data_IF_017447311557
#
_entry.id   IF_017447311557
#
_cell.length_a   1.000
_cell.length_b   1.000
_cell.length_c   1.000
_cell.angle_alpha   90.00
_cell.angle_beta   90.00
_cell.angle_gamma   90.00
#
_symmetry.space_group_name_H-M   'P 1'
#
loop_
_entity.id
_entity.type
_entity.pdbx_description
1 polymer ?
2 polymer ?
3 non-polymer ?
4 non-polymer ?
5 water ?
#
# COMPACT_ATOMS: atom_id res chain seq x y z
N UNK A 1 29.83 -5.11 1.70
CA UNK A 1 28.43 -5.32 1.34
C UNK A 1 27.92 -4.17 0.47
N UNK A 2 27.14 -4.51 -0.56
CA UNK A 2 26.57 -3.51 -1.45
C UNK A 2 25.54 -2.68 -0.69
N UNK A 3 25.64 -1.37 -0.80
CA UNK A 3 24.66 -0.45 -0.24
C UNK A 3 24.26 0.60 -1.27
N UNK A 4 23.00 0.99 -1.23
CA UNK A 4 22.47 2.08 -2.06
C UNK A 4 21.57 2.92 -1.15
N UNK A 5 22.08 4.03 -0.65
CA UNK A 5 21.33 4.90 0.26
C UNK A 5 20.77 6.06 -0.54
N UNK A 6 19.45 6.18 -0.55
CA UNK A 6 18.76 7.22 -1.31
C UNK A 6 18.33 8.38 -0.41
N UNK A 7 18.19 9.55 -1.02
CA UNK A 7 17.74 10.73 -0.31
C UNK A 7 17.17 11.72 -1.32
N UNK A 8 16.57 12.79 -0.80
CA UNK A 8 16.04 13.86 -1.62
C UNK A 8 14.53 13.87 -1.78
N UNK A 9 13.81 12.94 -1.16
CA UNK A 9 12.37 12.87 -1.33
C UNK A 9 11.64 13.83 -0.42
N UNK A 10 10.35 13.99 -0.71
CA UNK A 10 9.51 14.85 0.09
C UNK A 10 8.32 15.33 -0.72
N UNK A 11 7.72 16.41 -0.25
CA UNK A 11 6.61 17.05 -0.94
C UNK A 11 7.15 18.10 -1.91
N UNK A 12 6.59 18.13 -3.12
CA UNK A 12 6.90 19.16 -4.09
C UNK A 12 5.61 19.63 -4.72
N UNK A 13 5.50 20.95 -4.91
CA UNK A 13 4.33 21.51 -5.57
C UNK A 13 4.29 21.02 -7.02
N UNK A 14 3.09 20.87 -7.59
CA UNK A 14 2.99 20.52 -9.01
C UNK A 14 3.69 21.57 -9.86
N UNK A 15 4.41 21.09 -10.89
CA UNK A 15 5.14 21.96 -11.77
C UNK A 15 6.54 22.33 -11.30
N UNK A 16 6.95 21.92 -10.11
CA UNK A 16 8.25 22.25 -9.56
C UNK A 16 9.24 21.12 -9.82
N UNK A 17 10.42 21.22 -9.22
CA UNK A 17 11.52 20.31 -9.49
C UNK A 17 12.03 19.69 -8.20
N UNK A 18 12.76 18.58 -8.34
CA UNK A 18 13.32 17.87 -7.20
C UNK A 18 14.43 16.97 -7.69
N UNK A 19 15.54 16.94 -6.96
CA UNK A 19 16.66 16.06 -7.28
C UNK A 19 16.75 14.94 -6.26
N UNK A 20 16.77 13.70 -6.76
CA UNK A 20 16.97 12.53 -5.93
C UNK A 20 18.43 12.06 -6.03
N UNK A 21 18.92 11.51 -4.92
CA UNK A 21 20.30 11.05 -4.83
C UNK A 21 20.33 9.59 -4.39
N UNK A 22 21.34 8.87 -4.85
CA UNK A 22 21.54 7.47 -4.50
C UNK A 22 23.04 7.28 -4.30
N UNK A 23 23.48 7.15 -3.04
CA UNK A 23 24.89 7.00 -2.73
C UNK A 23 25.23 5.51 -2.70
N UNK A 24 26.17 5.11 -3.53
CA UNK A 24 26.57 3.72 -3.63
C UNK A 24 27.83 3.45 -2.81
N UNK A 25 27.96 2.20 -2.36
CA UNK A 25 29.16 1.75 -1.67
C UNK A 25 29.24 0.24 -1.82
N UNK A 26 30.45 -0.29 -1.62
CA UNK A 26 30.63 -1.73 -1.63
C UNK A 26 30.73 -2.36 -2.99
N UNK A 27 30.81 -1.58 -4.05
CA UNK A 27 31.08 -2.13 -5.38
C UNK A 27 31.75 -1.06 -6.22
N UNK A 28 32.33 -1.48 -7.35
CA UNK A 28 32.99 -0.52 -8.24
C UNK A 28 31.90 0.19 -9.03
N UNK A 29 31.47 1.34 -8.51
CA UNK A 29 30.34 2.07 -9.07
C UNK A 29 30.54 2.39 -10.55
N UNK A 30 31.74 2.83 -10.93
CA UNK A 30 31.95 3.42 -12.25
C UNK A 30 32.05 2.38 -13.37
N UNK A 31 31.83 1.09 -13.12
CA UNK A 31 31.76 0.11 -14.19
C UNK A 31 30.35 -0.47 -14.35
N UNK A 32 29.36 0.12 -13.69
CA UNK A 32 27.99 -0.42 -13.65
C UNK A 32 26.99 0.57 -14.20
N UNK A 33 26.11 0.09 -15.08
CA UNK A 33 24.89 0.82 -15.38
C UNK A 33 23.96 0.84 -14.18
N UNK A 34 23.22 1.93 -14.04
CA UNK A 34 22.33 2.16 -12.91
C UNK A 34 20.97 2.60 -13.43
N UNK A 35 19.92 2.24 -12.68
CA UNK A 35 18.54 2.49 -13.06
C UNK A 35 17.77 3.16 -11.93
N UNK A 36 16.72 3.88 -12.31
CA UNK A 36 15.68 4.30 -11.37
C UNK A 36 14.39 3.57 -11.70
N UNK A 37 13.70 3.09 -10.66
CA UNK A 37 12.40 2.46 -10.78
C UNK A 37 11.50 3.15 -9.76
N UNK A 38 10.22 3.31 -10.10
CA UNK A 38 9.29 3.94 -9.19
C UNK A 38 8.07 3.04 -8.98
N UNK A 39 7.36 3.29 -7.88
CA UNK A 39 6.15 2.55 -7.54
C UNK A 39 5.15 3.52 -6.92
N UNK A 40 4.06 3.80 -7.63
CA UNK A 40 3.03 4.67 -7.10
C UNK A 40 2.29 3.95 -5.95
N UNK A 41 1.70 4.72 -5.01
CA UNK A 41 1.02 4.09 -3.86
C UNK A 41 0.00 3.03 -4.24
N UNK A 42 0.23 1.79 -3.80
CA UNK A 42 -0.63 0.68 -4.13
C UNK A 42 -0.50 0.12 -5.54
N UNK A 43 0.49 0.55 -6.33
CA UNK A 43 0.61 0.17 -7.73
C UNK A 43 1.80 -0.76 -7.92
N UNK A 44 2.05 -1.09 -9.19
CA UNK A 44 3.15 -1.95 -9.56
C UNK A 44 4.48 -1.21 -9.75
N UNK A 45 5.52 -1.98 -10.03
CA UNK A 45 6.80 -1.39 -10.34
C UNK A 45 6.76 -0.79 -11.73
N UNK A 46 7.44 0.35 -11.90
CA UNK A 46 7.49 1.03 -13.20
C UNK A 46 8.90 1.57 -13.43
N UNK A 47 9.55 1.06 -14.48
CA UNK A 47 10.87 1.52 -14.86
C UNK A 47 10.85 3.01 -15.21
N UNK A 48 11.89 3.73 -14.79
CA UNK A 48 11.99 5.18 -15.03
C UNK A 48 13.13 5.52 -16.00
N UNK A 49 14.36 5.15 -15.65
CA UNK A 49 15.50 5.62 -16.46
C UNK A 49 16.70 4.73 -16.23
N UNK A 50 17.68 4.83 -17.13
CA UNK A 50 18.96 4.13 -17.03
C UNK A 50 20.07 5.04 -17.50
N UNK A 51 21.23 4.93 -16.87
CA UNK A 51 22.45 5.61 -17.30
C UNK A 51 23.59 4.60 -17.34
N UNK A 52 24.41 4.69 -18.39
CA UNK A 52 25.52 3.76 -18.55
C UNK A 52 26.65 4.11 -17.58
N UNK A 53 27.58 3.17 -17.43
CA UNK A 53 28.70 3.33 -16.50
C UNK A 53 29.43 4.66 -16.68
N UNK A 54 29.63 5.11 -17.91
CA UNK A 54 30.37 6.35 -18.14
C UNK A 54 29.46 7.56 -18.31
N UNK A 55 28.15 7.38 -18.17
CA UNK A 55 27.21 8.47 -18.25
C UNK A 55 26.74 8.82 -19.64
N UNK A 56 27.19 8.10 -20.68
CA UNK A 56 27.05 8.52 -22.06
C UNK A 56 25.70 8.14 -22.67
N UNK A 57 25.20 6.93 -22.37
CA UNK A 57 23.91 6.47 -22.86
C UNK A 57 22.90 6.60 -21.73
N UNK A 58 21.81 7.32 -21.98
CA UNK A 58 20.70 7.41 -21.05
C UNK A 58 19.41 7.15 -21.82
N UNK A 59 18.51 6.39 -21.19
CA UNK A 59 17.21 6.08 -21.75
C UNK A 59 16.16 6.26 -20.67
N UNK A 60 14.93 6.58 -21.10
CA UNK A 60 13.88 6.99 -20.18
C UNK A 60 12.58 6.29 -20.53
N UNK A 61 11.70 6.18 -19.53
CA UNK A 61 10.36 5.69 -19.79
C UNK A 61 9.58 6.75 -20.57
N UNK A 62 8.60 6.28 -21.34
CA UNK A 62 7.83 7.18 -22.20
C UNK A 62 7.21 8.33 -21.41
N UNK A 63 6.73 8.05 -20.19
CA UNK A 63 6.00 9.05 -19.41
C UNK A 63 6.89 10.09 -18.75
N UNK A 64 8.22 9.97 -18.84
CA UNK A 64 9.10 10.92 -18.17
C UNK A 64 10.12 11.50 -19.15
N UNK A 65 10.16 10.96 -20.37
CA UNK A 65 11.10 11.45 -21.37
C UNK A 65 10.92 12.94 -21.57
N UNK A 66 12.03 13.69 -21.53
CA UNK A 66 11.97 15.13 -21.65
C UNK A 66 11.97 15.86 -20.32
N UNK A 67 11.24 15.33 -19.34
CA UNK A 67 11.12 15.97 -18.04
C UNK A 67 12.23 15.53 -17.07
N UNK A 68 12.61 14.27 -17.10
CA UNK A 68 13.54 13.71 -16.12
C UNK A 68 14.93 13.60 -16.73
N UNK A 69 15.95 13.87 -15.91
CA UNK A 69 17.34 13.74 -16.33
C UNK A 69 18.07 12.85 -15.34
N UNK A 70 18.68 11.78 -15.84
CA UNK A 70 19.49 10.91 -15.02
C UNK A 70 20.95 11.30 -15.21
N UNK A 71 21.75 11.19 -14.14
CA UNK A 71 23.14 11.62 -14.20
C UNK A 71 23.90 10.90 -13.09
N UNK A 72 25.23 10.95 -13.18
CA UNK A 72 26.03 10.28 -12.17
C UNK A 72 27.31 11.05 -11.91
N UNK A 73 27.87 10.83 -10.72
CA UNK A 73 29.15 11.37 -10.30
C UNK A 73 30.03 10.19 -9.89
N UNK A 74 30.90 9.76 -10.79
CA UNK A 74 31.71 8.57 -10.54
C UNK A 74 32.84 8.82 -9.56
N UNK A 75 33.06 10.05 -9.12
CA UNK A 75 34.01 10.31 -8.06
C UNK A 75 33.36 10.19 -6.68
N UNK A 76 32.12 10.66 -6.53
CA UNK A 76 31.38 10.51 -5.29
C UNK A 76 30.58 9.22 -5.23
N UNK A 77 30.59 8.42 -6.30
CA UNK A 77 29.86 7.15 -6.35
C UNK A 77 28.37 7.37 -6.08
N UNK A 78 27.80 8.38 -6.74
CA UNK A 78 26.43 8.79 -6.51
C UNK A 78 25.66 8.84 -7.82
N UNK A 79 24.41 8.34 -7.77
CA UNK A 79 23.47 8.39 -8.87
C UNK A 79 22.44 9.48 -8.59
N UNK A 80 22.02 10.21 -9.64
CA UNK A 80 21.07 11.29 -9.47
C UNK A 80 19.90 11.13 -10.42
N UNK A 81 18.75 11.67 -10.01
CA UNK A 81 17.58 11.79 -10.89
C UNK A 81 17.02 13.19 -10.68
N UNK A 82 17.20 14.07 -11.66
CA UNK A 82 16.58 15.38 -11.65
C UNK A 82 15.16 15.24 -12.21
N UNK A 83 14.17 15.68 -11.43
CA UNK A 83 12.76 15.56 -11.81
C UNK A 83 12.19 16.96 -11.97
N UNK A 84 11.76 17.29 -13.18
CA UNK A 84 11.23 18.61 -13.52
C UNK A 84 9.80 18.49 -13.99
N UNK A 85 9.03 19.57 -13.80
CA UNK A 85 7.63 19.65 -14.22
C UNK A 85 6.83 18.47 -13.68
N UNK A 86 6.80 18.34 -12.36
CA UNK A 86 6.17 17.18 -11.73
C UNK A 86 4.66 17.26 -11.82
N UNK A 87 4.03 16.10 -12.00
CA UNK A 87 2.58 15.95 -12.00
C UNK A 87 2.18 15.03 -10.85
N UNK A 88 0.86 14.96 -10.61
CA UNK A 88 0.36 14.06 -9.57
C UNK A 88 0.68 12.61 -9.88
N UNK A 89 0.78 12.26 -11.17
CA UNK A 89 1.11 10.91 -11.59
C UNK A 89 2.56 10.52 -11.27
N UNK A 90 3.40 11.49 -10.89
CA UNK A 90 4.78 11.20 -10.51
C UNK A 90 4.94 10.86 -9.04
N UNK A 91 3.87 10.98 -8.25
CA UNK A 91 3.90 10.59 -6.85
C UNK A 91 4.17 9.10 -6.76
N UNK A 92 5.22 8.72 -6.03
CA UNK A 92 5.66 7.33 -6.01
C UNK A 92 6.83 7.22 -5.04
N UNK A 93 7.15 5.98 -4.67
CA UNK A 93 8.42 5.65 -4.05
C UNK A 93 9.43 5.38 -5.17
N UNK A 94 10.58 6.02 -5.11
CA UNK A 94 11.60 5.90 -6.15
C UNK A 94 12.75 5.05 -5.64
N UNK A 95 13.04 3.97 -6.35
CA UNK A 95 14.17 3.09 -6.05
C UNK A 95 15.27 3.33 -7.06
N UNK A 96 16.52 3.31 -6.59
CA UNK A 96 17.65 3.12 -7.48
C UNK A 96 18.03 1.65 -7.46
N UNK A 97 18.61 1.19 -8.56
CA UNK A 97 18.95 -0.22 -8.70
C UNK A 97 20.21 -0.36 -9.52
N UNK A 98 21.03 -1.34 -9.14
CA UNK A 98 22.31 -1.61 -9.79
C UNK A 98 22.17 -2.83 -10.69
N UNK A 99 22.74 -2.75 -11.89
CA UNK A 99 22.80 -3.90 -12.78
C UNK A 99 23.63 -5.01 -12.15
N UNK A 100 23.34 -6.26 -12.54
CA UNK A 100 24.00 -7.39 -11.92
C UNK A 100 25.46 -7.55 -12.29
N UNK A 101 25.85 -7.17 -13.50
CA UNK A 101 27.22 -7.34 -13.95
C UNK A 101 27.77 -6.04 -14.50
N UNK A 102 29.10 -5.86 -14.49
CA UNK A 102 29.71 -4.69 -15.12
C UNK A 102 29.21 -4.46 -16.55
N UNK A 103 29.17 -3.19 -16.96
CA UNK A 103 28.60 -2.84 -18.26
C UNK A 103 29.32 -3.53 -19.42
N UNK A 104 30.61 -3.81 -19.29
CA UNK A 104 31.32 -4.42 -20.40
C UNK A 104 31.15 -5.94 -20.47
N UNK A 105 30.39 -6.52 -19.55
CA UNK A 105 29.98 -7.92 -19.64
C UNK A 105 28.64 -7.97 -20.35
N UNK A 106 28.56 -8.76 -21.42
CA UNK A 106 27.39 -8.76 -22.30
C UNK A 106 26.49 -9.89 -21.82
N UNK A 107 25.57 -9.57 -20.90
CA UNK A 107 24.61 -10.52 -20.34
C UNK A 107 23.23 -9.87 -20.26
N UNK A 108 22.22 -10.72 -20.03
CA UNK A 108 20.90 -10.21 -19.67
C UNK A 108 21.03 -9.25 -18.51
N UNK A 109 20.45 -8.06 -18.64
CA UNK A 109 20.47 -7.09 -17.56
C UNK A 109 19.40 -7.46 -16.54
N UNK A 110 19.82 -7.56 -15.28
CA UNK A 110 18.90 -7.73 -14.16
C UNK A 110 19.32 -6.79 -13.05
N UNK A 111 18.34 -6.37 -12.24
CA UNK A 111 18.60 -5.44 -11.14
C UNK A 111 18.81 -6.28 -9.89
N UNK A 112 20.08 -6.51 -9.55
CA UNK A 112 20.41 -7.41 -8.45
C UNK A 112 20.47 -6.73 -7.09
N UNK A 113 20.54 -5.41 -7.05
CA UNK A 113 20.49 -4.72 -5.77
C UNK A 113 19.71 -3.42 -5.92
N UNK A 114 18.84 -3.15 -4.95
CA UNK A 114 17.96 -1.99 -4.95
C UNK A 114 18.19 -1.15 -3.70
N UNK A 115 18.01 0.16 -3.84
CA UNK A 115 17.98 1.03 -2.70
C UNK A 115 16.69 0.88 -1.92
N UNK A 116 16.66 1.49 -0.73
CA UNK A 116 15.52 1.32 0.17
C UNK A 116 14.30 2.10 -0.30
N UNK A 117 14.47 3.06 -1.19
CA UNK A 117 13.37 3.85 -1.70
C UNK A 117 13.21 5.16 -0.95
N UNK A 118 12.75 6.18 -1.68
CA UNK A 118 12.45 7.48 -1.10
C UNK A 118 11.14 7.97 -1.71
N UNK A 119 10.26 8.49 -0.86
CA UNK A 119 8.90 8.85 -1.26
C UNK A 119 8.85 10.28 -1.77
N UNK A 120 8.20 10.47 -2.92
CA UNK A 120 8.00 11.79 -3.51
C UNK A 120 6.50 11.98 -3.64
N UNK A 121 5.98 13.03 -3.01
CA UNK A 121 4.56 13.37 -3.09
C UNK A 121 4.42 14.71 -3.81
N UNK A 122 3.70 14.70 -4.91
CA UNK A 122 3.47 15.90 -5.72
C UNK A 122 2.10 16.46 -5.35
N UNK A 123 2.09 17.57 -4.62
CA UNK A 123 0.83 18.10 -4.13
C UNK A 123 1.00 19.54 -3.70
N UNK A 124 -0.03 20.35 -3.93
CA UNK A 124 -0.07 21.72 -3.47
C UNK A 124 -0.60 21.87 -2.04
N UNK A 125 -1.00 20.77 -1.39
CA UNK A 125 -1.57 20.86 -0.06
C UNK A 125 -0.51 21.30 0.96
N UNK A 126 -0.97 22.05 1.95
CA UNK A 126 -0.09 22.54 3.01
C UNK A 126 -0.04 21.55 4.17
N UNK A 127 1.14 21.50 4.81
CA UNK A 127 1.32 20.62 5.96
C UNK A 127 0.32 20.95 7.06
N UNK A 128 -0.33 19.92 7.59
CA UNK A 128 -1.40 20.10 8.56
C UNK A 128 -1.47 18.89 9.48
N UNK A 129 -1.51 19.14 10.78
CA UNK A 129 -1.69 18.09 11.76
C UNK A 129 -3.09 17.52 11.72
N UNK A 130 -3.25 16.25 12.06
CA UNK A 130 -4.55 15.60 11.97
C UNK A 130 -5.47 15.97 13.11
N UNK A 131 -6.77 15.93 12.82
CA UNK A 131 -7.80 16.00 13.84
C UNK A 131 -8.22 14.57 14.19
N UNK A 132 -8.21 14.24 15.48
CA UNK A 132 -8.53 12.90 15.95
C UNK A 132 -9.91 12.93 16.58
N UNK A 133 -10.81 12.10 16.07
CA UNK A 133 -12.17 12.02 16.56
C UNK A 133 -12.46 10.62 17.05
N UNK A 134 -13.28 10.48 18.09
CA UNK A 134 -13.55 9.15 18.65
C UNK A 134 -14.55 8.38 17.80
N UNK A 135 -14.30 7.08 17.68
CA UNK A 135 -15.26 6.12 17.11
C UNK A 135 -15.80 5.33 18.28
N UNK A 136 -16.88 5.84 18.88
CA UNK A 136 -17.41 5.37 20.16
C UNK A 136 -18.47 4.31 19.96
N UNK A 137 -18.42 3.20 20.69
CA UNK A 137 -19.52 2.23 20.66
C UNK A 137 -20.67 2.69 21.54
N UNK A 138 -21.85 2.13 21.27
CA UNK A 138 -23.06 2.52 21.98
C UNK A 138 -23.11 1.89 23.38
N UNK A 139 -23.69 2.65 24.31
CA UNK A 139 -23.74 2.20 25.70
C UNK A 139 -24.78 1.08 25.89
N UNK A 140 -25.89 1.14 25.15
CA UNK A 140 -26.96 0.18 25.29
C UNK A 140 -26.88 -0.93 24.24
N UNK A 141 -25.72 -1.12 23.61
CA UNK A 141 -25.56 -2.18 22.64
C UNK A 141 -25.65 -3.55 23.32
N UNK A 142 -26.41 -4.45 22.71
CA UNK A 142 -26.60 -5.80 23.23
C UNK A 142 -26.20 -6.88 22.22
N UNK A 143 -25.46 -6.53 21.16
CA UNK A 143 -25.32 -7.46 20.05
C UNK A 143 -24.23 -8.49 20.23
N UNK A 144 -23.32 -8.32 21.19
CA UNK A 144 -22.29 -9.34 21.37
C UNK A 144 -21.40 -9.07 22.56
N UNK A 145 -20.57 -10.06 22.89
CA UNK A 145 -19.59 -9.95 23.95
C UNK A 145 -18.30 -9.23 23.57
N UNK A 146 -18.16 -8.82 22.31
CA UNK A 146 -17.04 -8.01 21.85
C UNK A 146 -17.55 -6.71 21.26
N UNK A 147 -16.89 -5.61 21.60
CA UNK A 147 -17.19 -4.31 21.05
C UNK A 147 -15.97 -3.75 20.33
N UNK A 148 -16.22 -3.03 19.24
CA UNK A 148 -15.18 -2.31 18.52
C UNK A 148 -15.22 -0.84 18.90
N UNK A 149 -14.04 -0.25 19.04
CA UNK A 149 -13.90 1.19 19.18
C UNK A 149 -12.69 1.63 18.36
N UNK A 150 -12.57 2.94 18.15
CA UNK A 150 -11.48 3.39 17.30
C UNK A 150 -11.31 4.88 17.32
N UNK A 151 -10.34 5.33 16.53
CA UNK A 151 -10.05 6.74 16.32
C UNK A 151 -10.11 7.04 14.83
N UNK A 152 -10.70 8.18 14.50
CA UNK A 152 -10.74 8.67 13.12
C UNK A 152 -9.71 9.78 13.00
N UNK A 153 -8.64 9.52 12.26
CA UNK A 153 -7.54 10.45 12.10
C UNK A 153 -7.76 11.15 10.76
N UNK A 154 -8.26 12.37 10.79
CA UNK A 154 -8.80 13.01 9.60
C UNK A 154 -8.04 14.29 9.25
N UNK A 155 -7.88 14.52 7.95
CA UNK A 155 -7.41 15.80 7.40
C UNK A 155 -5.98 16.15 7.77
N UNK A 156 -5.03 15.27 7.48
CA UNK A 156 -3.63 15.56 7.70
C UNK A 156 -2.88 15.51 6.37
N UNK A 157 -1.70 16.15 6.36
CA UNK A 157 -0.84 16.12 5.18
C UNK A 157 0.56 16.52 5.60
N UNK A 158 1.61 15.82 5.14
CA UNK A 158 1.47 14.62 4.31
C UNK A 158 1.51 13.34 5.14
N UNK A 159 1.59 12.20 4.48
CA UNK A 159 1.83 10.94 5.15
C UNK A 159 3.24 10.91 5.72
N UNK A 160 3.51 10.09 6.74
CA UNK A 160 2.55 9.19 7.41
C UNK A 160 2.15 9.64 8.80
N UNK A 161 1.22 8.91 9.41
CA UNK A 161 0.92 9.03 10.83
C UNK A 161 1.14 7.68 11.49
N UNK A 162 1.48 7.72 12.78
CA UNK A 162 1.58 6.53 13.59
C UNK A 162 0.41 6.50 14.57
N UNK A 163 -0.19 5.32 14.73
CA UNK A 163 -1.24 5.12 15.71
C UNK A 163 -0.90 3.91 16.55
N UNK A 164 -0.78 4.12 17.86
CA UNK A 164 -0.71 3.04 18.84
C UNK A 164 -1.91 3.17 19.78
N UNK A 165 -2.07 2.19 20.67
CA UNK A 165 -3.16 2.20 21.63
C UNK A 165 -2.60 1.99 23.04
N UNK A 166 -3.00 2.87 23.96
CA UNK A 166 -2.51 2.85 25.34
C UNK A 166 -0.99 2.82 25.39
N UNK A 167 -0.37 3.66 24.55
CA UNK A 167 1.09 3.81 24.49
C UNK A 167 1.78 2.53 24.03
N UNK A 168 1.07 1.68 23.29
CA UNK A 168 1.59 0.41 22.85
C UNK A 168 1.26 -0.76 23.76
N UNK A 169 0.69 -0.51 24.94
CA UNK A 169 0.31 -1.59 25.85
C UNK A 169 -0.90 -2.38 25.36
N UNK A 170 -1.54 -1.96 24.27
CA UNK A 170 -2.68 -2.66 23.69
C UNK A 170 -2.39 -2.91 22.22
N UNK A 171 -2.12 -4.16 21.86
CA UNK A 171 -1.85 -4.56 20.49
C UNK A 171 -2.78 -5.64 19.96
N UNK A 172 -3.42 -6.41 20.84
CA UNK A 172 -4.30 -7.48 20.41
C UNK A 172 -5.62 -6.90 19.89
N UNK A 173 -6.03 -7.35 18.71
CA UNK A 173 -7.24 -6.87 18.09
C UNK A 173 -7.14 -5.53 17.38
N UNK A 174 -5.94 -4.99 17.23
CA UNK A 174 -5.76 -3.66 16.66
C UNK A 174 -5.65 -3.75 15.14
N UNK A 175 -6.45 -2.94 14.44
CA UNK A 175 -6.39 -2.82 12.99
C UNK A 175 -6.30 -1.35 12.64
N UNK A 176 -5.13 -0.93 12.16
CA UNK A 176 -4.95 0.41 11.63
C UNK A 176 -4.94 0.32 10.11
N UNK A 177 -5.86 1.04 9.47
CA UNK A 177 -6.12 0.88 8.05
C UNK A 177 -5.19 1.78 7.22
N UNK A 178 -4.93 1.40 5.97
CA UNK A 178 -4.25 2.32 5.06
C UNK A 178 -5.01 3.63 4.95
N UNK A 179 -4.26 4.72 4.84
CA UNK A 179 -4.87 6.03 4.65
C UNK A 179 -5.50 6.11 3.26
N UNK A 180 -6.50 6.97 3.15
CA UNK A 180 -7.10 7.29 1.86
C UNK A 180 -6.94 8.78 1.61
N UNK A 181 -6.85 9.14 0.34
CA UNK A 181 -6.68 10.53 -0.07
C UNK A 181 -8.04 11.09 -0.45
N UNK A 182 -8.45 12.15 0.22
CA UNK A 182 -9.74 12.76 -0.04
C UNK A 182 -9.64 13.78 -1.17
N UNK A 183 -10.81 14.22 -1.67
CA UNK A 183 -10.85 15.13 -2.79
C UNK A 183 -10.32 16.51 -2.43
N UNK A 184 -10.19 16.80 -1.13
CA UNK A 184 -9.58 18.03 -0.63
C UNK A 184 -8.05 17.98 -0.67
N UNK A 185 -7.46 16.85 -1.03
CA UNK A 185 -6.02 16.68 -0.95
C UNK A 185 -5.48 16.28 0.40
N UNK A 186 -6.34 15.99 1.38
CA UNK A 186 -5.89 15.61 2.71
C UNK A 186 -6.15 14.12 2.93
N UNK A 187 -5.32 13.52 3.77
CA UNK A 187 -5.42 12.11 4.03
C UNK A 187 -6.34 11.85 5.23
N UNK A 188 -6.85 10.63 5.30
CA UNK A 188 -7.75 10.21 6.37
C UNK A 188 -7.47 8.74 6.68
N UNK A 189 -7.54 8.40 7.96
CA UNK A 189 -7.16 7.08 8.43
C UNK A 189 -8.04 6.70 9.61
N UNK A 190 -8.25 5.40 9.78
CA UNK A 190 -8.94 4.86 10.95
C UNK A 190 -8.08 3.77 11.57
N UNK A 191 -8.02 3.77 12.90
CA UNK A 191 -7.46 2.66 13.66
C UNK A 191 -8.53 2.16 14.62
N UNK A 192 -8.78 0.85 14.61
CA UNK A 192 -9.82 0.24 15.44
C UNK A 192 -9.21 -0.88 16.28
N UNK A 193 -9.88 -1.18 17.39
CA UNK A 193 -9.52 -2.31 18.24
C UNK A 193 -10.81 -2.90 18.80
N UNK A 194 -10.87 -4.23 18.89
CA UNK A 194 -12.00 -4.90 19.49
C UNK A 194 -11.64 -5.36 20.90
N UNK A 195 -12.56 -5.15 21.84
CA UNK A 195 -12.32 -5.38 23.26
C UNK A 195 -13.55 -5.99 23.88
N UNK A 196 -13.42 -6.58 25.07
CA UNK A 196 -14.61 -7.10 25.76
C UNK A 196 -15.65 -6.01 25.97
N UNK A 197 -16.89 -6.31 25.57
CA UNK A 197 -17.98 -5.36 25.76
C UNK A 197 -18.10 -4.90 27.21
N UNK A 198 -17.84 -5.81 28.16
CA UNK A 198 -17.95 -5.49 29.57
C UNK A 198 -16.82 -4.58 30.07
N UNK A 199 -15.82 -4.30 29.25
CA UNK A 199 -14.69 -3.49 29.66
C UNK A 199 -14.88 -2.00 29.39
N UNK A 200 -15.92 -1.63 28.64
CA UNK A 200 -15.94 -0.33 27.97
C UNK A 200 -15.87 0.83 28.95
N UNK A 201 -16.74 0.82 29.95
CA UNK A 201 -16.73 1.89 30.92
C UNK A 201 -15.76 1.73 32.06
N UNK A 202 -14.98 0.65 32.09
CA UNK A 202 -14.04 0.37 33.17
C UNK A 202 -12.59 0.55 32.76
N UNK A 203 -12.18 -0.06 31.66
CA UNK A 203 -10.82 0.11 31.16
C UNK A 203 -10.75 1.33 30.26
N UNK A 204 -9.70 2.14 30.45
CA UNK A 204 -9.53 3.37 29.69
C UNK A 204 -8.74 3.09 28.42
N UNK A 205 -9.32 3.43 27.27
CA UNK A 205 -8.69 3.23 25.98
C UNK A 205 -8.30 4.59 25.41
N UNK A 206 -7.01 4.75 25.09
CA UNK A 206 -6.47 5.99 24.56
C UNK A 206 -5.69 5.65 23.30
N UNK A 207 -6.05 6.28 22.18
CA UNK A 207 -5.29 6.14 20.96
C UNK A 207 -4.25 7.25 20.89
N UNK A 208 -3.01 6.87 20.57
CA UNK A 208 -1.90 7.80 20.49
C UNK A 208 -1.59 8.06 19.02
N UNK A 209 -1.79 9.31 18.59
CA UNK A 209 -1.60 9.70 17.19
C UNK A 209 -0.46 10.70 17.11
N UNK A 210 0.61 10.32 16.42
CA UNK A 210 1.77 11.17 16.21
C UNK A 210 1.97 11.40 14.72
N UNK A 211 2.23 12.65 14.35
CA UNK A 211 2.40 13.09 12.97
C UNK A 211 3.69 13.90 12.93
N UNK A 212 4.80 13.24 12.59
CA UNK A 212 6.10 13.92 12.56
C UNK A 212 6.13 15.18 11.70
N UNK A 213 5.66 15.17 10.44
CA UNK A 213 5.78 16.38 9.60
C UNK A 213 5.18 17.65 10.19
N UNK A 214 4.42 17.55 11.29
CA UNK A 214 3.91 18.74 11.96
C UNK A 214 4.24 18.77 13.45
N UNK A 215 5.01 17.80 13.95
CA UNK A 215 5.34 17.71 15.37
C UNK A 215 4.09 17.72 16.24
N UNK A 216 3.06 16.99 15.80
CA UNK A 216 1.78 16.97 16.47
C UNK A 216 1.63 15.64 17.21
N UNK A 217 1.30 15.72 18.50
CA UNK A 217 0.98 14.56 19.32
C UNK A 217 -0.40 14.76 19.92
N UNK A 218 -1.31 13.81 19.68
CA UNK A 218 -2.67 13.88 20.17
C UNK A 218 -3.00 12.57 20.88
N UNK A 219 -3.44 12.68 22.14
CA UNK A 219 -3.94 11.55 22.91
C UNK A 219 -5.44 11.73 23.08
N UNK A 220 -6.21 10.82 22.49
CA UNK A 220 -7.67 10.90 22.52
C UNK A 220 -8.20 9.70 23.30
N UNK A 221 -8.93 9.98 24.38
CA UNK A 221 -9.64 8.94 25.09
C UNK A 221 -10.96 8.64 24.38
N UNK A 222 -11.22 7.36 24.12
CA UNK A 222 -12.43 6.93 23.44
C UNK A 222 -13.31 6.23 24.47
N UNK A 223 -14.49 6.81 24.72
CA UNK A 223 -15.46 6.32 25.69
C UNK A 223 -16.80 6.08 25.01
N UNK A 224 -17.68 5.28 25.63
CA UNK A 224 -19.02 5.08 25.04
C UNK A 224 -19.83 6.36 25.05
N UNK A 225 -20.65 6.53 24.01
CA UNK A 225 -21.56 7.66 23.94
C UNK A 225 -22.83 7.37 24.74
N UNK A 226 -23.27 8.36 25.51
CA UNK A 226 -24.47 8.27 26.35
C UNK A 226 -24.47 7.02 27.23
N UNK B 1 7.08 -0.69 -27.00
CA UNK B 1 6.96 -1.12 -25.61
C UNK B 1 6.53 -2.59 -25.54
N UNK B 2 7.37 -3.42 -24.94
CA UNK B 2 7.03 -4.83 -24.73
C UNK B 2 6.18 -4.95 -23.47
N UNK B 3 4.98 -5.50 -23.62
CA UNK B 3 4.02 -5.64 -22.54
C UNK B 3 4.15 -7.00 -21.88
N UNK B 4 4.19 -7.02 -20.55
CA UNK B 4 4.23 -8.25 -19.78
C UNK B 4 2.92 -8.40 -19.01
N UNK B 5 2.22 -9.50 -19.25
CA UNK B 5 0.95 -9.80 -18.60
C UNK B 5 1.15 -11.00 -17.68
N UNK B 6 1.01 -10.77 -16.37
CA UNK B 6 1.12 -11.87 -15.41
C UNK B 6 -0.25 -12.47 -15.13
N UNK B 7 -0.26 -13.76 -14.78
CA UNK B 7 -1.51 -14.38 -14.37
C UNK B 7 -1.20 -15.49 -13.37
N UNK B 8 -2.03 -15.65 -12.32
CA UNK B 8 -3.16 -14.74 -12.03
C UNK B 8 -2.65 -13.43 -11.43
N UNK B 9 -3.54 -12.45 -11.23
CA UNK B 9 -3.13 -11.23 -10.56
C UNK B 9 -2.96 -11.42 -9.06
N UNK B 10 -3.61 -12.42 -8.49
CA UNK B 10 -3.38 -12.82 -7.11
C UNK B 10 -3.89 -14.25 -6.95
N UNK B 11 -3.30 -14.95 -6.00
CA UNK B 11 -3.76 -16.30 -5.70
C UNK B 11 -3.56 -16.55 -4.22
N UNK B 12 -4.42 -17.40 -3.68
CA UNK B 12 -4.34 -17.82 -2.28
C UNK B 12 -3.78 -19.23 -2.24
N UNK B 13 -2.79 -19.45 -1.38
CA UNK B 13 -2.14 -20.74 -1.29
C UNK B 13 -1.73 -20.98 0.14
N UNK B 14 -1.42 -22.23 0.46
CA UNK B 14 -1.04 -22.63 1.80
C UNK B 14 0.43 -23.03 1.85
N UNK B 15 1.02 -22.87 3.04
CA UNK B 15 2.37 -23.36 3.32
C UNK B 15 2.48 -24.80 2.86
N UNK B 16 3.45 -25.08 1.98
CA UNK B 16 3.65 -26.39 1.43
C UNK B 16 3.11 -26.59 0.02
N UNK B 17 2.25 -25.70 -0.44
CA UNK B 17 1.71 -25.82 -1.80
C UNK B 17 2.78 -25.58 -2.86
N UNK B 18 2.57 -26.20 -4.03
CA UNK B 18 3.31 -25.86 -5.23
C UNK B 18 2.57 -24.71 -5.92
N UNK B 19 3.28 -23.60 -6.14
CA UNK B 19 2.67 -22.38 -6.67
C UNK B 19 3.33 -22.06 -8.01
N UNK B 20 2.51 -21.66 -8.97
CA UNK B 20 2.96 -21.37 -10.33
C UNK B 20 2.38 -20.03 -10.76
N UNK B 21 3.26 -19.16 -11.26
CA UNK B 21 2.92 -17.82 -11.72
C UNK B 21 3.41 -17.68 -13.16
N UNK B 22 2.55 -17.22 -14.05
CA UNK B 22 2.91 -17.12 -15.46
C UNK B 22 3.07 -15.67 -15.88
N UNK B 23 3.98 -15.45 -16.82
CA UNK B 23 4.23 -14.13 -17.41
C UNK B 23 4.23 -14.32 -18.91
N UNK B 24 3.44 -13.51 -19.62
CA UNK B 24 3.34 -13.58 -21.06
C UNK B 24 3.74 -12.25 -21.67
N UNK B 25 4.64 -12.30 -22.65
CA UNK B 25 5.18 -11.14 -23.31
C UNK B 25 4.51 -10.92 -24.66
N UNK B 26 4.33 -9.66 -25.03
CA UNK B 26 3.66 -9.31 -26.29
C UNK B 26 4.52 -9.62 -27.52
N UNK B 27 5.80 -9.90 -27.35
CA UNK B 27 6.62 -10.37 -28.45
C UNK B 27 7.72 -11.25 -27.87
N UNK B 28 8.32 -12.06 -28.73
CA UNK B 28 9.36 -12.98 -28.27
C UNK B 28 10.54 -12.19 -27.71
N UNK B 29 11.04 -12.63 -26.55
CA UNK B 29 12.12 -11.94 -25.86
C UNK B 29 13.19 -12.94 -25.44
N UNK B 30 13.25 -14.08 -26.14
CA UNK B 30 14.23 -15.12 -25.84
C UNK B 30 14.19 -15.47 -24.36
N UNK B 31 15.32 -15.32 -23.67
CA UNK B 31 15.41 -15.61 -22.25
C UNK B 31 15.70 -14.36 -21.42
N UNK B 32 15.31 -13.19 -21.92
CA UNK B 32 15.64 -11.92 -21.28
C UNK B 32 14.53 -11.50 -20.30
N UNK B 33 14.26 -12.36 -19.32
CA UNK B 33 13.18 -12.11 -18.38
C UNK B 33 13.61 -12.47 -16.97
N UNK B 34 13.36 -11.55 -16.04
CA UNK B 34 13.77 -11.70 -14.65
C UNK B 34 12.54 -11.73 -13.75
N UNK B 35 12.71 -12.27 -12.56
CA UNK B 35 11.66 -12.32 -11.55
C UNK B 35 12.11 -11.66 -10.26
N UNK B 36 11.22 -10.85 -9.68
CA UNK B 36 11.49 -10.12 -8.44
C UNK B 36 10.41 -10.43 -7.41
N UNK B 37 10.80 -10.42 -6.16
CA UNK B 37 9.89 -10.55 -5.03
C UNK B 37 9.89 -9.24 -4.26
N UNK B 38 8.70 -8.79 -3.86
CA UNK B 38 8.58 -7.59 -3.05
C UNK B 38 7.60 -7.80 -1.90
N UNK B 39 8.01 -7.37 -0.73
CA UNK B 39 7.12 -7.37 0.43
C UNK B 39 6.73 -5.94 0.79
N UNK B 40 5.56 -5.74 1.40
CA UNK B 40 5.05 -4.38 1.62
C UNK B 40 6.06 -3.47 2.30
N UNK B 41 6.27 -2.28 1.71
CA UNK B 41 7.18 -1.30 2.25
C UNK B 41 8.64 -1.64 2.14
N UNK B 42 9.00 -2.70 1.42
CA UNK B 42 10.40 -3.06 1.23
C UNK B 42 10.75 -3.00 -0.26
N UNK B 43 12.04 -2.88 -0.52
CA UNK B 43 12.51 -2.85 -1.89
C UNK B 43 12.40 -4.25 -2.50
N UNK B 44 12.19 -4.34 -3.81
CA UNK B 44 12.19 -5.65 -4.48
C UNK B 44 13.54 -6.35 -4.33
N UNK B 45 13.50 -7.66 -4.52
CA UNK B 45 14.69 -8.49 -4.52
C UNK B 45 14.64 -9.41 -5.74
N UNK B 46 15.80 -9.58 -6.36
CA UNK B 46 15.92 -10.44 -7.53
C UNK B 46 15.86 -11.91 -7.12
N UNK B 47 15.00 -12.68 -7.78
CA UNK B 47 14.93 -14.10 -7.56
C UNK B 47 15.58 -14.90 -8.68
N UNK B 48 15.15 -14.65 -9.91
CA UNK B 48 15.54 -15.40 -11.09
C UNK B 48 15.95 -14.38 -12.15
N UNK B 49 17.08 -14.61 -12.80
CA UNK B 49 17.48 -13.79 -13.94
C UNK B 49 17.70 -14.68 -15.14
N UNK B 50 17.52 -14.09 -16.33
CA UNK B 50 17.73 -14.79 -17.60
C UNK B 50 16.84 -16.03 -17.66
N UNK B 51 15.57 -15.84 -17.29
CA UNK B 51 14.50 -16.84 -17.39
C UNK B 51 14.58 -17.97 -16.35
N UNK B 52 15.77 -18.39 -15.93
CA UNK B 52 15.85 -19.60 -15.14
C UNK B 52 17.10 -19.71 -14.28
N UNK B 53 17.95 -18.68 -14.26
CA UNK B 53 19.13 -18.70 -13.41
C UNK B 53 18.78 -18.22 -12.01
N UNK B 54 19.17 -18.99 -11.00
CA UNK B 54 18.81 -18.68 -9.62
C UNK B 54 19.79 -17.64 -9.07
N UNK B 55 19.27 -16.52 -8.57
CA UNK B 55 20.13 -15.53 -7.97
C UNK B 55 20.81 -16.10 -6.73
N UNK B 56 22.09 -15.76 -6.58
CA UNK B 56 22.85 -16.21 -5.42
C UNK B 56 22.12 -15.86 -4.14
N UNK B 57 22.07 -16.82 -3.20
CA UNK B 57 21.39 -16.61 -1.95
C UNK B 57 19.90 -16.86 -1.95
N UNK B 58 19.30 -17.12 -3.11
CA UNK B 58 17.86 -17.36 -3.18
C UNK B 58 17.61 -18.86 -3.01
N UNK B 59 16.64 -19.26 -2.18
CA UNK B 59 16.44 -20.70 -1.90
C UNK B 59 16.07 -21.46 -3.17
N UNK B 60 16.44 -22.75 -3.18
CA UNK B 60 16.28 -23.59 -4.36
C UNK B 60 14.82 -23.95 -4.64
N UNK B 61 13.89 -23.64 -3.74
CA UNK B 61 12.48 -23.87 -4.03
C UNK B 61 11.93 -22.89 -5.07
N UNK B 62 12.63 -21.79 -5.33
CA UNK B 62 12.27 -20.91 -6.45
C UNK B 62 12.92 -21.39 -7.73
N UNK B 63 12.14 -21.52 -8.80
CA UNK B 63 12.69 -21.82 -10.11
C UNK B 63 11.92 -21.07 -11.19
N UNK B 64 12.60 -20.78 -12.29
CA UNK B 64 11.98 -20.17 -13.45
C UNK B 64 12.13 -21.06 -14.67
N UNK B 65 11.17 -20.97 -15.57
CA UNK B 65 11.28 -21.68 -16.84
C UNK B 65 10.59 -20.86 -17.93
N UNK B 66 10.63 -21.39 -19.15
CA UNK B 66 9.99 -20.73 -20.28
C UNK B 66 11.00 -19.97 -21.14
N UNK B 67 10.51 -19.53 -22.29
CA UNK B 67 11.31 -18.76 -23.24
C UNK B 67 10.37 -18.21 -24.29
N UNK B 68 10.85 -17.22 -25.03
CA UNK B 68 10.06 -16.65 -26.10
C UNK B 68 9.01 -15.70 -25.57
N UNK B 69 7.76 -16.17 -25.49
CA UNK B 69 6.67 -15.36 -24.98
C UNK B 69 6.04 -15.87 -23.68
N UNK B 70 6.33 -17.09 -23.24
CA UNK B 70 5.65 -17.68 -22.08
C UNK B 70 6.66 -18.08 -21.02
N UNK B 71 6.54 -17.49 -19.83
CA UNK B 71 7.46 -17.73 -18.72
C UNK B 71 6.68 -18.11 -17.47
N UNK B 72 7.36 -18.83 -16.59
CA UNK B 72 6.75 -19.36 -15.37
C UNK B 72 7.70 -19.13 -14.20
N UNK B 73 7.18 -18.64 -13.08
CA UNK B 73 7.88 -18.69 -11.80
C UNK B 73 7.19 -19.70 -10.91
N UNK B 74 7.94 -20.71 -10.46
CA UNK B 74 7.41 -21.79 -9.64
C UNK B 74 8.05 -21.75 -8.26
N UNK B 75 7.22 -21.85 -7.23
CA UNK B 75 7.66 -22.10 -5.85
C UNK B 75 7.26 -23.52 -5.51
N UNK B 76 8.24 -24.39 -5.29
CA UNK B 76 7.95 -25.81 -5.22
C UNK B 76 7.24 -26.18 -3.91
N UNK B 77 7.61 -25.53 -2.79
CA UNK B 77 6.94 -25.76 -1.50
C UNK B 77 6.82 -24.41 -0.80
N UNK B 78 5.63 -23.82 -0.85
CA UNK B 78 5.44 -22.45 -0.36
C UNK B 78 5.78 -22.35 1.13
N UNK B 79 6.66 -21.40 1.47
CA UNK B 79 7.05 -21.17 2.85
C UNK B 79 6.40 -19.90 3.39
N UNK B 80 6.30 -19.75 4.72
CA UNK B 80 5.61 -18.57 5.25
C UNK B 80 6.20 -17.25 4.79
N UNK B 81 7.51 -17.17 4.63
CA UNK B 81 8.14 -15.93 4.19
C UNK B 81 7.99 -15.69 2.70
N UNK B 82 7.31 -16.58 1.97
CA UNK B 82 7.11 -16.45 0.53
C UNK B 82 5.83 -15.72 0.15
N UNK B 83 4.97 -15.40 1.11
CA UNK B 83 3.80 -14.60 0.80
C UNK B 83 4.24 -13.18 0.54
N UNK B 84 3.93 -12.68 -0.65
CA UNK B 84 4.58 -11.50 -1.20
C UNK B 84 3.99 -11.24 -2.58
N UNK B 85 4.44 -10.17 -3.22
CA UNK B 85 4.08 -9.87 -4.60
C UNK B 85 5.28 -10.18 -5.49
N UNK B 86 5.02 -10.81 -6.63
CA UNK B 86 6.06 -11.24 -7.53
C UNK B 86 5.91 -10.52 -8.87
N UNK B 87 7.04 -10.08 -9.43
CA UNK B 87 7.06 -9.30 -10.66
C UNK B 87 8.00 -9.93 -11.66
N UNK B 88 7.53 -10.10 -12.90
CA UNK B 88 8.44 -10.39 -13.98
C UNK B 88 8.89 -9.08 -14.65
N UNK B 89 10.03 -9.14 -15.35
CA UNK B 89 10.68 -7.94 -15.86
C UNK B 89 11.51 -8.30 -17.09
N UNK B 90 11.27 -7.63 -18.21
CA UNK B 90 11.97 -7.95 -19.45
C UNK B 90 13.13 -6.98 -19.69
N UNK B 91 14.26 -7.53 -20.11
CA UNK B 91 15.43 -6.73 -20.48
C UNK B 91 15.80 -6.93 -21.95
N UNK B 92 14.83 -7.29 -22.79
CA UNK B 92 15.11 -7.55 -24.21
C UNK B 92 15.28 -6.23 -24.97
N UNK B 93 14.48 -5.23 -24.65
CA UNK B 93 14.62 -3.94 -25.29
C UNK B 93 14.24 -2.85 -24.30
N UNK B 94 14.46 -1.62 -24.72
CA UNK B 94 14.17 -0.39 -23.99
C UNK B 94 12.92 0.27 -24.56
N UNK B 95 12.06 0.85 -23.70
CA UNK B 95 12.19 0.86 -22.23
C UNK B 95 12.04 -0.51 -21.59
N UNK B 96 12.76 -0.74 -20.50
CA UNK B 96 12.50 -1.91 -19.67
C UNK B 96 11.09 -1.82 -19.09
N UNK B 97 10.45 -2.97 -18.92
CA UNK B 97 9.07 -3.01 -18.46
C UNK B 97 8.90 -4.12 -17.45
N UNK B 98 7.82 -4.03 -16.70
CA UNK B 98 7.49 -4.95 -15.62
C UNK B 98 6.09 -5.52 -15.85
N UNK B 99 5.87 -6.74 -15.39
CA UNK B 99 4.51 -7.24 -15.26
C UNK B 99 3.73 -6.47 -14.20
N UNK B 100 2.41 -6.64 -14.21
CA UNK B 100 1.60 -5.92 -13.22
C UNK B 100 1.73 -6.52 -11.81
N UNK B 101 2.34 -7.69 -11.67
CA UNK B 101 2.56 -8.28 -10.36
C UNK B 101 1.52 -9.31 -9.97
N UNK B 102 1.96 -10.37 -9.28
CA UNK B 102 1.06 -11.39 -8.75
C UNK B 102 1.24 -11.43 -7.24
N UNK B 103 0.15 -11.26 -6.51
CA UNK B 103 0.19 -11.33 -5.06
C UNK B 103 -0.13 -12.75 -4.62
N UNK B 104 0.81 -13.37 -3.90
CA UNK B 104 0.59 -14.69 -3.32
C UNK B 104 0.11 -14.48 -1.89
N UNK B 105 -1.14 -14.90 -1.62
CA UNK B 105 -1.81 -14.68 -0.34
C UNK B 105 -2.02 -16.00 0.40
N UNK B 106 -2.34 -15.89 1.69
CA UNK B 106 -2.54 -17.06 2.54
C UNK B 106 -3.97 -17.55 2.39
N UNK B 107 -4.13 -18.82 2.03
CA UNK B 107 -5.45 -19.45 1.97
C UNK B 107 -5.89 -19.92 3.36
N UNK B 108 -7.18 -19.73 3.66
CA UNK B 108 -7.77 -20.22 4.90
C UNK B 108 -9.27 -20.42 4.67
N UNK B 109 -9.99 -20.75 5.76
CA UNK B 109 -11.42 -21.02 5.72
C UNK B 109 -12.21 -19.71 5.65
N UNK B 110 -13.40 -19.79 5.05
CA UNK B 110 -14.31 -18.66 5.02
C UNK B 110 -14.66 -18.20 6.43
N UNK B 111 -14.63 -16.88 6.64
CA UNK B 111 -15.00 -16.28 7.91
C UNK B 111 -15.87 -15.07 7.64
N UNK B 112 -17.07 -15.08 8.23
CA UNK B 112 -17.96 -13.94 8.09
C UNK B 112 -17.41 -12.73 8.85
N UNK B 113 -17.60 -11.53 8.32
CA UNK B 113 -17.19 -10.33 9.06
C UNK B 113 -18.15 -10.02 10.20
N UNK B 114 -17.61 -9.39 11.23
CA UNK B 114 -18.43 -8.72 12.23
C UNK B 114 -18.52 -7.24 11.86
N UNK B 115 -19.74 -6.73 11.78
CA UNK B 115 -20.02 -5.41 11.22
C UNK B 115 -20.35 -4.45 12.35
N UNK B 116 -19.74 -3.26 12.32
CA UNK B 116 -19.99 -2.22 13.30
C UNK B 116 -20.19 -0.90 12.58
N UNK B 117 -21.07 -0.06 13.09
CA UNK B 117 -21.26 1.28 12.53
C UNK B 117 -21.01 2.30 13.62
N UNK B 118 -20.41 3.42 13.24
CA UNK B 118 -20.04 4.48 14.16
C UNK B 118 -20.65 5.79 13.66
N UNK B 119 -21.45 6.46 14.47
CA UNK B 119 -21.93 7.79 14.11
C UNK B 119 -20.80 8.80 14.22
N UNK B 120 -20.97 10.00 13.67
CA UNK B 120 -19.98 11.05 13.92
C UNK B 120 -20.05 11.54 15.35
N UNK B 121 -18.87 11.82 15.92
CA UNK B 121 -18.80 12.45 17.23
C UNK B 121 -19.31 13.88 17.15
N UNK B 122 -19.95 14.33 18.23
CA UNK B 122 -20.34 15.73 18.33
C UNK B 122 -19.15 16.66 18.13
N UNK B 123 -17.95 16.21 18.56
CA UNK B 123 -16.76 17.02 18.38
C UNK B 123 -16.48 17.28 16.91
N UNK B 124 -16.66 16.28 16.05
CA UNK B 124 -16.42 16.50 14.63
C UNK B 124 -17.46 17.42 14.01
N UNK B 125 -18.72 17.33 14.48
CA UNK B 125 -19.78 18.14 13.90
C UNK B 125 -19.52 19.63 14.08
N UNK B 126 -18.75 20.01 15.11
CA UNK B 126 -18.44 21.42 15.32
C UNK B 126 -17.61 22.00 14.18
N UNK B 127 -16.83 21.16 13.47
CA UNK B 127 -16.02 21.64 12.36
C UNK B 127 -16.80 21.75 11.06
N UNK B 128 -18.04 21.27 11.02
CA UNK B 128 -18.87 21.40 9.83
C UNK B 128 -18.97 20.17 8.96
N UNK B 129 -18.24 19.10 9.27
CA UNK B 129 -18.25 17.89 8.48
C UNK B 129 -18.63 16.69 9.35
N UNK B 130 -19.29 15.71 8.74
CA UNK B 130 -19.70 14.49 9.42
C UNK B 130 -19.12 13.28 8.71
N UNK B 131 -18.49 12.38 9.47
CA UNK B 131 -18.02 11.10 8.97
C UNK B 131 -18.79 9.98 9.65
N UNK B 132 -19.25 9.00 8.86
CA UNK B 132 -19.95 7.83 9.37
C UNK B 132 -19.16 6.60 8.94
N UNK B 133 -18.67 5.83 9.90
CA UNK B 133 -17.72 4.75 9.64
C UNK B 133 -18.41 3.40 9.82
N UNK B 134 -18.24 2.54 8.82
CA UNK B 134 -18.68 1.16 8.83
C UNK B 134 -17.43 0.28 8.86
N UNK B 135 -17.34 -0.59 9.86
CA UNK B 135 -16.20 -1.47 10.06
C UNK B 135 -16.62 -2.91 9.81
N UNK B 136 -15.85 -3.61 8.97
CA UNK B 136 -16.01 -5.05 8.76
C UNK B 136 -14.74 -5.71 9.30
N UNK B 137 -14.90 -6.57 10.30
CA UNK B 137 -13.77 -7.06 11.08
C UNK B 137 -13.56 -8.56 10.86
N UNK B 138 -12.33 -8.93 10.50
CA UNK B 138 -11.83 -10.31 10.47
C UNK B 138 -12.70 -11.21 9.59
N UNK B 139 -12.61 -10.98 8.29
CA UNK B 139 -13.34 -11.80 7.33
C UNK B 139 -12.38 -12.40 6.30
N UNK B 140 -12.87 -13.42 5.59
CA UNK B 140 -12.14 -14.07 4.51
C UNK B 140 -13.15 -14.78 3.61
N UNK B 141 -13.01 -14.71 2.27
CA UNK B 141 -11.93 -14.03 1.54
C UNK B 141 -12.10 -12.53 1.50
N UNK B 142 -11.18 -11.88 0.79
CA UNK B 142 -11.09 -10.42 0.78
C UNK B 142 -12.33 -9.79 0.16
N UNK B 143 -12.95 -10.45 -0.81
CA UNK B 143 -14.06 -9.84 -1.52
C UNK B 143 -15.24 -9.59 -0.58
N UNK B 144 -15.74 -8.34 -0.60
CA UNK B 144 -16.88 -7.95 0.20
C UNK B 144 -17.53 -6.74 -0.47
N UNK B 145 -18.81 -6.56 -0.21
CA UNK B 145 -19.57 -5.45 -0.78
C UNK B 145 -20.19 -4.65 0.36
N UNK B 146 -19.96 -3.34 0.34
CA UNK B 146 -20.47 -2.42 1.34
C UNK B 146 -21.40 -1.44 0.64
N UNK B 147 -22.65 -1.38 1.08
CA UNK B 147 -23.63 -0.43 0.55
C UNK B 147 -24.06 0.52 1.65
N UNK B 148 -23.86 1.81 1.44
CA UNK B 148 -24.36 2.84 2.32
C UNK B 148 -25.77 3.24 1.90
N UNK B 149 -26.64 3.44 2.89
CA UNK B 149 -28.00 3.90 2.67
C UNK B 149 -28.29 5.06 3.61
N UNK B 150 -28.92 6.10 3.09
CA UNK B 150 -29.34 7.25 3.88
C UNK B 150 -30.84 7.44 3.65
N UNK B 151 -31.60 7.42 4.74
CA UNK B 151 -33.08 7.38 4.65
C UNK B 151 -33.52 6.35 3.62
N UNK B 152 -32.86 5.20 3.64
CA UNK B 152 -33.16 4.02 2.81
C UNK B 152 -32.77 4.17 1.34
N UNK B 153 -32.03 5.22 0.97
CA UNK B 153 -31.62 5.43 -0.42
C UNK B 153 -30.17 5.00 -0.60
N UNK B 154 -29.90 4.19 -1.62
CA UNK B 154 -28.56 3.65 -1.82
C UNK B 154 -27.61 4.75 -2.30
N UNK B 155 -26.48 4.88 -1.61
CA UNK B 155 -25.51 5.94 -1.86
C UNK B 155 -24.42 5.44 -2.80
N UNK B 156 -23.76 6.40 -3.46
CA UNK B 156 -22.64 6.09 -4.33
C UNK B 156 -21.87 7.38 -4.58
N UNK B 157 -20.55 7.27 -4.64
CA UNK B 157 -19.72 8.44 -4.88
C UNK B 157 -19.48 9.31 -3.67
N UNK B 158 -19.87 8.88 -2.47
CA UNK B 158 -19.60 9.67 -1.28
C UNK B 158 -18.96 8.85 -0.17
N UNK B 159 -18.35 7.71 -0.51
CA UNK B 159 -17.67 6.87 0.47
C UNK B 159 -16.29 6.48 -0.06
N UNK B 160 -15.40 6.14 0.88
CA UNK B 160 -14.09 5.60 0.55
C UNK B 160 -13.80 4.44 1.49
N UNK B 161 -13.14 3.41 0.96
CA UNK B 161 -12.80 2.21 1.73
C UNK B 161 -11.30 2.04 1.81
N UNK B 162 -10.91 1.23 2.78
CA UNK B 162 -9.52 0.88 3.00
C UNK B 162 -9.52 -0.51 3.65
N UNK B 163 -8.58 -1.36 3.25
CA UNK B 163 -8.53 -2.76 3.68
C UNK B 163 -7.14 -3.06 4.21
N UNK B 164 -7.07 -3.73 5.36
CA UNK B 164 -5.78 -4.12 5.91
C UNK B 164 -5.16 -5.27 5.12
N UNK B 165 -3.85 -5.44 5.26
CA UNK B 165 -3.22 -6.70 4.89
C UNK B 165 -3.75 -7.82 5.79
N UNK B 166 -3.45 -9.07 5.41
CA UNK B 166 -3.89 -10.21 6.19
C UNK B 166 -3.28 -10.17 7.59
N UNK B 167 -4.16 -10.31 8.60
CA UNK B 167 -3.73 -10.26 9.99
C UNK B 167 -2.66 -11.33 10.26
N UNK B 168 -1.63 -10.93 11.00
CA UNK B 168 -0.51 -11.83 11.25
C UNK B 168 -0.90 -13.03 12.11
N UNK B 169 -2.04 -12.96 12.81
CA UNK B 169 -2.46 -14.02 13.71
C UNK B 169 -3.42 -15.03 13.06
N UNK B 170 -4.42 -14.57 12.29
CA UNK B 170 -5.44 -15.46 11.77
C UNK B 170 -5.68 -15.31 10.26
N UNK B 171 -4.86 -14.52 9.55
CA UNK B 171 -4.90 -14.41 8.10
C UNK B 171 -6.21 -13.83 7.56
N UNK B 172 -6.97 -13.13 8.40
CA UNK B 172 -8.21 -12.50 7.95
C UNK B 172 -7.95 -11.06 7.51
N UNK B 173 -8.92 -10.52 6.79
CA UNK B 173 -8.94 -9.12 6.38
C UNK B 173 -9.86 -8.31 7.27
N UNK B 174 -9.60 -7.02 7.37
CA UNK B 174 -10.54 -6.06 7.92
C UNK B 174 -10.69 -4.88 6.96
N UNK B 175 -11.90 -4.32 6.91
CA UNK B 175 -12.21 -3.23 6.01
C UNK B 175 -12.94 -2.12 6.75
N UNK B 176 -12.54 -0.88 6.49
CA UNK B 176 -13.26 0.27 7.00
C UNK B 176 -13.74 1.10 5.82
N UNK B 177 -15.02 1.47 5.84
CA UNK B 177 -15.62 2.33 4.85
C UNK B 177 -16.16 3.58 5.55
N UNK B 178 -15.83 4.75 5.01
CA UNK B 178 -16.21 6.04 5.58
C UNK B 178 -17.15 6.76 4.63
N UNK B 179 -18.33 7.13 5.12
CA UNK B 179 -19.27 7.97 4.41
C UNK B 179 -19.09 9.40 4.92
N UNK B 180 -18.84 10.33 4.01
CA UNK B 180 -18.55 11.70 4.41
C UNK B 180 -19.57 12.65 3.82
N UNK B 181 -20.02 13.58 4.65
CA UNK B 181 -21.04 14.55 4.27
C UNK B 181 -20.93 15.73 5.23
N UNK B 182 -21.46 16.87 4.82
CA UNK B 182 -21.40 18.04 5.68
C UNK B 182 -22.33 17.86 6.88
N UNK B 183 -22.12 18.69 7.91
CA UNK B 183 -23.04 18.66 9.05
C UNK B 183 -24.44 19.04 8.60
N UNK B 184 -24.56 20.04 7.73
CA UNK B 184 -25.87 20.46 7.24
C UNK B 184 -26.61 19.30 6.59
N UNK B 185 -25.93 18.52 5.73
CA UNK B 185 -26.59 17.38 5.11
C UNK B 185 -26.87 16.28 6.14
N UNK B 186 -25.95 16.06 7.08
CA UNK B 186 -26.14 15.02 8.08
C UNK B 186 -27.38 15.30 8.92
N UNK B 187 -27.61 16.57 9.28
CA UNK B 187 -28.77 16.91 10.09
C UNK B 187 -30.08 16.79 9.31
N UNK B 188 -30.03 16.73 7.98
CA UNK B 188 -31.24 16.66 7.17
C UNK B 188 -31.74 15.23 6.95
N UNK B 189 -31.08 14.23 7.53
CA UNK B 189 -31.50 12.84 7.35
C UNK B 189 -31.43 12.11 8.68
N UNK B 190 -32.23 11.06 8.80
CA UNK B 190 -32.41 10.35 10.06
C UNK B 190 -31.71 9.00 10.09
N UNK B 191 -31.91 8.14 9.10
CA UNK B 191 -31.43 6.76 9.16
C UNK B 191 -30.17 6.63 8.33
N UNK B 192 -29.10 6.15 8.97
CA UNK B 192 -27.82 5.88 8.34
C UNK B 192 -27.49 4.41 8.53
N UNK B 193 -27.17 3.73 7.44
CA UNK B 193 -26.97 2.28 7.51
C UNK B 193 -25.96 1.85 6.48
N UNK B 194 -25.16 0.83 6.82
CA UNK B 194 -24.34 0.14 5.86
C UNK B 194 -24.76 -1.33 5.81
N UNK B 195 -24.90 -1.84 4.59
CA UNK B 195 -25.31 -3.22 4.35
C UNK B 195 -24.14 -3.96 3.73
N UNK B 196 -23.77 -5.09 4.35
CA UNK B 196 -22.58 -5.84 3.98
C UNK B 196 -23.00 -7.15 3.33
N UNK B 197 -22.41 -7.44 2.17
CA UNK B 197 -22.59 -8.71 1.50
C UNK B 197 -21.25 -9.44 1.49
N UNK B 198 -21.26 -10.70 1.92
CA UNK B 198 -20.02 -11.45 1.98
C UNK B 198 -20.33 -12.94 1.92
N UNK B 199 -19.36 -13.71 1.41
CA UNK B 199 -19.55 -15.14 1.21
C UNK B 199 -19.98 -15.85 2.50
N UNK B 200 -19.56 -15.37 3.67
CA UNK B 200 -19.89 -16.05 4.90
C UNK B 200 -21.28 -15.76 5.47
N UNK B 201 -22.00 -14.80 4.88
CA UNK B 201 -23.30 -14.37 5.39
C UNK B 201 -24.39 -14.95 4.51
N UNK B 202 -25.34 -15.66 5.14
CA UNK B 202 -26.49 -16.19 4.41
C UNK B 202 -27.26 -15.08 3.73
N UNK B 203 -27.54 -14.01 4.46
CA UNK B 203 -28.20 -12.82 3.96
C UNK B 203 -27.32 -11.62 4.27
N UNK B 204 -27.45 -10.54 3.50
CA UNK B 204 -26.68 -9.33 3.82
C UNK B 204 -27.00 -8.84 5.22
N UNK B 205 -25.99 -8.25 5.88
CA UNK B 205 -26.12 -7.79 7.25
C UNK B 205 -26.10 -6.27 7.26
N UNK B 206 -27.04 -5.67 7.96
CA UNK B 206 -27.17 -4.22 8.01
C UNK B 206 -26.99 -3.73 9.45
N UNK B 207 -26.10 -2.77 9.64
CA UNK B 207 -25.99 -2.04 10.89
C UNK B 207 -26.45 -0.61 10.65
N UNK B 208 -27.39 -0.15 11.46
CA UNK B 208 -27.99 1.16 11.25
C UNK B 208 -28.05 1.92 12.57
N UNK B 209 -28.19 3.24 12.47
CA UNK B 209 -28.55 4.05 13.61
C UNK B 209 -29.45 5.18 13.14
N UNK B 210 -30.15 5.77 14.11
CA UNK B 210 -30.93 6.97 13.88
C UNK B 210 -30.17 8.15 14.47
N UNK B 211 -30.00 9.22 13.68
CA UNK B 211 -29.25 10.37 14.12
C UNK B 211 -29.82 10.95 15.42
N UNK B 212 -28.93 11.18 16.39
CA UNK B 212 -29.34 11.68 17.68
C UNK B 212 -29.67 10.62 18.69
N UNK B 213 -29.10 9.41 18.54
CA UNK B 213 -29.37 8.27 19.41
C UNK B 213 -30.87 8.09 19.64
N UNK B 214 -31.58 7.92 18.52
CA UNK B 214 -33.03 7.76 18.56
C UNK B 214 -33.42 6.28 18.47
X LIG C 1 34.09 -5.92 -10.12
X LIG C 1 35.13 -4.99 -9.97
X LIG C 1 32.89 -5.39 -9.31
X LIG C 1 31.83 -6.27 -9.26
X LIG C 1 33.43 -5.11 -7.90
X LIG C 1 32.51 -4.27 -7.31
X LIG D 1 -19.87 -11.40 18.61
X LIG D 1 -21.24 -11.16 18.63
X LIG D 1 -19.41 -11.49 20.08
X LIG D 1 -20.25 -12.31 20.84
X LIG D 1 -17.96 -12.02 20.03
X LIG D 1 -17.51 -12.11 21.35
X LIG E 1 31.87 -9.80 -12.89
X LIG E 1 33.20 -9.40 -12.82
X LIG E 1 31.31 -9.85 -11.44
X LIG E 1 30.02 -9.33 -11.35
X LIG E 1 32.33 -9.03 -10.60
X LIG E 1 31.83 -8.94 -9.30
X LIG F 1 -34.86 15.55 13.87
X LIG F 1 -33.75 16.02 14.70
X LIG F 1 -34.94 16.36 12.64
X LIG F 1 -36.10 15.68 14.61
X LIG F 1 -34.66 14.15 13.52
X LIG G 1 19.66 -6.38 -24.95
X LIG G 1 18.83 -6.65 -26.05
X LIG G 1 19.24 -4.99 -24.39
X LIG G 1 19.86 -4.72 -23.18
X LIG G 1 19.62 -3.97 -25.49
X LIG G 1 19.07 -2.75 -25.10
X LIG H 1 14.25 -15.21 -0.98
X LIG H 1 13.58 -15.87 0.06
X LIG H 1 14.84 -13.89 -0.40
X LIG H 1 15.60 -13.19 -1.36
X LIG H 1 13.58 -13.10 0.04
X LIG H 1 13.93 -12.31 1.14
X LIG I 1 -17.27 12.98 21.46
X LIG I 1 -16.55 14.08 21.02
X LIG I 1 -18.76 13.35 21.40
X LIG I 1 -19.27 13.71 22.64
X LIG I 1 -19.46 12.11 20.82
X LIG I 1 -20.82 12.22 21.12
X LIG J 1 -7.08 -12.42 -10.35
X LIG J 1 -7.17 -13.45 -9.41
X LIG J 1 -6.70 -13.08 -11.70
X LIG J 1 -7.53 -14.14 -12.01
X LIG J 1 -6.76 -11.93 -12.74
X LIG J 1 -6.17 -12.40 -13.91
X LIG K 1 16.85 -23.88 0.60
X LIG K 1 16.99 -22.87 1.56
X LIG K 1 18.25 -24.15 0.00
X LIG K 1 18.54 -23.30 -1.05
X LIG K 1 18.24 -25.64 -0.41
X LIG K 1 19.30 -25.83 -1.31
#
# INVERSE_FOLDING_TARGET
>A
EVQLVESGGGVVQPGRSLRLSCAASGFTFSIYGMHWVRQAPGKGLEWVAVISYDGSNKYYADSVKGRFTISRDNSKNTLYLQMNSLRAEDTAVYYCAKEGRPSDIVVVVAFDYWGQGTLVTVSSASTKGPSVFPLAPSSKSTSGGTAALGCLVKDYFPEPVTVSWNSGALTSGVHTFPAVLQSSGLYSLSSVVTVPSSSLGTQTYICNVNHKPSNTKVDKRVEPKSCDKTHHHHHH
>B
DIQLTQSPSSLSASVGDRVTITCRASQSISSYLNWYQQKPGKAPKLLIYAASSLQSGVPSRFSGSGSGTDFTLTISSLQPEDFATYYCQQSYSTPRTFGQGTKVEIKRTVAAPSVFIFPPSDEQLKSGTASVVCLLNNFYPREAKVQWKVDNALQSGNSQESVTEQDSKDSTYSLSSTLTLSKADYEKHKVYACEVTHQGLSSPVTKSFNRGEC
>C hetero
1 GOL C1 O1 C2 O2 C3 O3
>D hetero
1 GOL C1 O1 C2 O2 C3 O3
>E hetero
1 GOL C1 O1 C2 O2 C3 O3
>F hetero
1 SO4 S O1 O2 O3 O4
>G hetero
1 GOL C1 O1 C2 O2 C3 O3
>H hetero
1 GOL C1 O1 C2 O2 C3 O3
>I hetero
1 GOL C1 O1 C2 O2 C3 O3
>J hetero
1 GOL C1 O1 C2 O2 C3 O3
>K hetero
1 GOL C1 O1 C2 O2 C3 O3
#
